data_IF_308654413780
#
_entry.id   IF_308654413780
#
_cell.length_a   1.000
_cell.length_b   1.000
_cell.length_c   1.000
_cell.angle_alpha   90.00
_cell.angle_beta   90.00
_cell.angle_gamma   90.00
#
_symmetry.space_group_name_H-M   'P 1'
#
loop_
_entity.id
_entity.type
_entity.pdbx_description
1 polymer ?
#
# COMPACT_ATOMS: atom_id res chain seq x y z
N UNK A 1 -8.62 -21.61 -16.67
CA UNK A 1 -7.92 -20.48 -16.17
C UNK A 1 -7.86 -20.16 -14.70
N UNK A 2 -6.92 -19.85 -14.47
CA UNK A 2 -6.56 -19.59 -12.66
C UNK A 2 -6.94 -17.91 -12.62
N UNK A 3 -7.48 -18.20 -11.64
CA UNK A 3 -7.59 -16.59 -10.69
C UNK A 3 -7.00 -16.11 -9.89
N UNK A 4 -6.27 -15.01 -10.19
CA UNK A 4 -5.27 -14.39 -9.90
C UNK A 4 -5.81 -13.27 -8.63
N UNK A 5 -5.67 -13.34 -7.64
CA UNK A 5 -5.90 -12.52 -5.97
C UNK A 5 -5.13 -11.75 -5.33
N UNK A 6 -4.53 -10.51 -5.78
CA UNK A 6 -3.56 -9.66 -5.26
C UNK A 6 -3.84 -9.85 -3.98
N UNK A 7 -2.97 -9.98 -2.73
CA UNK A 7 -2.75 -9.47 -1.13
C UNK A 7 -1.80 -8.69 -1.33
N UNK A 8 -1.63 -7.85 -0.53
CA UNK A 8 -0.76 -6.53 0.08
C UNK A 8 -0.69 -6.52 1.24
N UNK A 9 0.60 -7.08 1.85
CA UNK A 9 0.30 -6.45 3.34
C UNK A 9 1.83 -5.36 3.26
N UNK A 10 0.67 -4.32 3.69
CA UNK A 10 0.95 -3.08 3.84
C UNK A 10 1.14 -2.90 5.69
N UNK A 11 1.69 -3.75 6.16
CA UNK A 11 3.01 -3.42 7.65
C UNK A 11 3.85 -2.34 8.04
N UNK A 12 4.06 -2.18 9.43
CA UNK A 12 4.93 -1.53 9.56
C UNK A 12 5.18 -0.33 9.89
N UNK A 13 5.79 0.09 10.94
CA UNK A 13 5.80 1.71 11.44
C UNK A 13 6.83 2.52 11.08
N UNK A 14 7.95 2.41 10.13
CA UNK A 14 8.18 2.89 9.37
C UNK A 14 9.53 4.15 9.57
N UNK A 15 10.36 3.12 10.69
CA UNK A 15 11.17 4.07 10.88
C UNK A 15 12.68 4.29 10.69
N UNK A 16 12.90 3.54 9.79
CA UNK A 16 14.12 3.46 8.94
C UNK A 16 14.36 4.96 7.89
N UNK A 17 13.08 5.69 7.50
CA UNK A 17 12.98 7.19 6.57
C UNK A 17 12.05 8.14 7.57
N UNK A 18 12.69 7.99 8.55
CA UNK A 18 12.57 9.40 9.43
C UNK A 18 13.36 10.50 8.77
N UNK A 19 13.13 11.84 8.72
CA UNK A 19 11.89 12.71 9.21
C UNK A 19 10.47 12.43 8.43
N UNK A 20 10.73 11.39 6.68
CA UNK A 20 9.82 11.49 6.15
C UNK A 20 8.31 10.81 6.65
N UNK A 21 9.01 9.45 7.08
CA UNK A 21 7.62 8.28 7.98
C UNK A 21 8.01 8.83 9.08
N UNK A 22 6.59 8.63 9.84
CA UNK A 22 5.80 8.72 11.04
C UNK A 22 5.26 7.39 11.55
N UNK A 23 5.22 7.58 12.59
CA UNK A 23 4.42 5.78 13.69
C UNK A 23 2.97 6.60 13.01
N UNK A 24 2.30 7.96 12.73
CA UNK A 24 0.96 8.23 12.28
C UNK A 24 0.72 8.39 10.49
N UNK A 25 2.27 8.62 10.00
CA UNK A 25 2.08 8.33 8.64
C UNK A 25 3.36 7.38 7.82
N UNK A 26 2.91 5.68 8.03
CA UNK A 26 4.20 5.08 8.15
C UNK A 26 4.40 5.12 6.24
N UNK A 27 5.95 4.40 5.80
CA UNK A 27 6.21 4.59 4.67
C UNK A 27 5.38 4.16 3.00
N UNK A 28 3.98 3.25 3.58
CA UNK A 28 3.69 2.84 2.64
C UNK A 28 2.76 3.62 1.73
N UNK A 29 2.22 4.71 2.61
CA UNK A 29 1.47 5.67 2.28
C UNK A 29 2.87 6.93 1.80
N UNK A 30 3.94 6.87 1.78
CA UNK A 30 4.61 7.94 1.25
C UNK A 30 5.11 8.32 -0.05
N UNK A 31 4.82 9.36 -1.28
CA UNK A 31 5.22 9.14 -2.35
C UNK A 31 6.95 9.50 -2.47
N UNK A 32 7.23 8.34 -2.79
CA UNK A 32 9.17 8.55 -2.51
C UNK A 32 9.63 8.94 -3.87
N UNK A 33 8.98 8.80 -5.10
CA UNK A 33 9.80 8.47 -6.20
C UNK A 33 8.21 8.67 -7.58
N UNK A 34 7.95 9.51 -8.01
CA UNK A 34 6.83 9.70 -9.22
C UNK A 34 5.38 10.22 -8.00
N UNK A 35 4.03 9.84 -8.37
CA UNK A 35 2.78 10.05 -8.56
C UNK A 35 2.25 9.59 -7.12
N UNK A 36 2.82 8.12 -7.63
CA UNK A 36 1.96 7.52 -6.91
C UNK A 36 2.94 7.13 -5.46
N UNK A 37 2.16 6.31 -4.14
CA UNK A 37 2.55 5.83 -3.27
C UNK A 37 3.17 4.48 -3.09
N UNK A 38 3.85 4.48 -2.15
CA UNK A 38 4.63 2.71 -1.83
C UNK A 38 3.45 1.82 -2.38
N UNK A 39 2.45 2.32 -1.41
CA UNK A 39 0.95 1.47 -1.59
C UNK A 39 0.28 1.42 -3.18
N UNK A 40 0.54 2.53 -3.85
CA UNK A 40 -0.33 2.21 -4.91
C UNK A 40 0.59 1.90 -5.87
N UNK A 41 2.06 1.76 -5.96
CA UNK A 41 2.76 1.42 -6.95
C UNK A 41 3.39 -0.24 -6.54
N UNK A 42 2.94 -0.30 -5.34
CA UNK A 42 3.12 -2.02 -5.78
C UNK A 42 1.58 -2.56 -5.62
N UNK A 43 0.37 -2.16 -5.62
CA UNK A 43 -0.36 -2.64 -6.53
C UNK A 43 -0.29 -2.61 -8.04
N UNK A 44 0.10 -1.45 -8.37
CA UNK A 44 0.25 -0.91 -10.36
C UNK A 44 1.53 -2.40 -10.50
N UNK A 45 2.15 -2.84 -9.98
CA UNK A 45 3.07 -3.64 -10.32
C UNK A 45 2.65 -5.13 -10.39
N UNK A 46 1.16 -5.35 -10.17
CA UNK A 46 0.62 -6.82 -10.53
C UNK A 46 -0.52 -6.34 -10.80
N UNK A 47 -1.94 -5.32 -11.28
CA UNK A 47 -2.72 -5.12 -11.31
C UNK A 47 -2.81 -5.31 -13.10
N UNK A 48 -1.86 -5.95 -13.94
CA UNK A 48 -2.51 -5.91 -15.23
C UNK A 48 -2.01 -7.59 -15.08
N UNK A 49 -1.71 -8.12 -13.99
CA UNK A 49 -2.16 -9.84 -14.48
C UNK A 49 -3.22 -9.92 -13.13
N UNK A 50 -4.01 -9.01 -12.13
CA UNK A 50 -4.47 -9.18 -11.66
C UNK A 50 -6.20 -9.23 -12.02
N UNK A 51 -6.92 -10.64 -11.61
CA UNK A 51 -8.49 -10.93 -11.40
C UNK A 51 -9.70 -10.19 -10.84
N UNK A 52 -8.86 -10.05 -9.83
CA UNK A 52 -9.66 -9.10 -8.71
C UNK A 52 -8.74 -8.05 -8.01
N UNK A 53 -9.59 -7.05 -7.44
CA UNK A 53 -9.12 -5.94 -6.58
C UNK A 53 -8.73 -6.39 -5.43
N UNK A 54 -7.32 -5.73 -5.29
CA UNK A 54 -6.69 -6.24 -4.06
C UNK A 54 -6.77 -6.26 -2.84
N UNK A 55 -6.61 -7.07 -2.07
CA UNK A 55 -6.64 -7.24 -0.75
C UNK A 55 -5.70 -6.82 0.12
N UNK A 56 -6.31 -5.75 0.79
CA UNK A 56 -4.91 -4.66 1.54
C UNK A 56 -4.73 -5.42 3.04
N UNK A 57 -3.89 -6.07 3.46
CA UNK A 57 -3.37 -6.43 5.25
C UNK A 57 -3.16 -5.05 5.71
N UNK A 58 -3.55 -4.15 6.59
CA UNK A 58 -2.52 -3.63 7.14
C UNK A 58 -3.29 -3.50 8.81
N UNK A 59 -2.61 -2.83 9.66
CA UNK A 59 -3.03 -2.50 11.04
C UNK A 59 -4.30 -1.49 10.82
N UNK A 60 -5.29 -1.84 11.83
CA UNK A 60 -6.35 -0.93 11.62
C UNK A 60 -6.24 0.46 11.78
N UNK A 61 -5.39 0.98 12.53
CA UNK A 61 -5.15 2.59 12.73
C UNK A 61 -4.74 3.15 11.80
N UNK A 62 -4.50 2.54 10.34
CA UNK A 62 -4.61 2.94 9.31
C UNK A 62 -5.43 2.66 7.97
N UNK A 63 -6.40 1.92 8.23
CA UNK A 63 -7.67 1.29 7.80
C UNK A 63 -8.01 2.72 6.48
N UNK A 64 -8.22 3.34 7.18
CA UNK A 64 -8.74 5.00 6.46
C UNK A 64 -8.00 5.34 5.53
N UNK A 65 -6.77 5.74 5.93
CA UNK A 65 -5.68 6.27 4.74
C UNK A 65 -5.95 4.61 3.53
N UNK A 66 -5.51 3.63 4.43
CA UNK A 66 -5.73 2.66 3.36
C UNK A 66 -6.36 2.38 2.37
N UNK A 67 -7.69 3.23 2.68
CA UNK A 67 -9.27 2.75 1.81
C UNK A 67 -9.08 4.48 1.01
N UNK A 68 -8.56 5.27 1.38
CA UNK A 68 -8.42 6.43 0.75
C UNK A 68 -7.62 6.12 -0.54
N UNK A 69 -6.16 5.56 -0.16
CA UNK A 69 -5.35 5.04 -1.36
C UNK A 69 -5.72 4.54 -2.17
N UNK A 70 -6.22 3.28 -1.93
CA UNK A 70 -7.16 2.55 -2.55
C UNK A 70 -8.25 2.28 -3.14
N UNK A 71 -8.71 3.52 -3.36
CA UNK A 71 -10.39 3.96 -4.56
C UNK A 71 -9.71 3.71 -5.71
#
# INVERSE_FOLDING_TARGET
MITIQPVILAGGVGTRLWPLSRESYPKQFLTLNGEYTLLQQTWLRVADIADKAPIVVANDEYRFIVAEQMR
#
